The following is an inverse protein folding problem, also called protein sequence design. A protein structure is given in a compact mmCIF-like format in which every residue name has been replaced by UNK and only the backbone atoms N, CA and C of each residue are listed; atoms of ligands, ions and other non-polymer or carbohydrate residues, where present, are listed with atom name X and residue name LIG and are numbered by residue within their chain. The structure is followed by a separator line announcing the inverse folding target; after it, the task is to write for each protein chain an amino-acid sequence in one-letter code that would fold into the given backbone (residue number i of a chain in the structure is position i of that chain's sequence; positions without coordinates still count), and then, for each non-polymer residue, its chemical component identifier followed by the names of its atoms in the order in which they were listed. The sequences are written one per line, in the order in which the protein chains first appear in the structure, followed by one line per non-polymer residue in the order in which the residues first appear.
data_IF_590144812442
#
_entry.id   IF_590144812442
#
_cell.length_a   1.000
_cell.length_b   1.000
_cell.length_c   1.000
_cell.angle_alpha   90.00
_cell.angle_beta   90.00
_cell.angle_gamma   90.00
#
_symmetry.space_group_name_H-M   'P 1'
#
loop_
_entity.id
_entity.type
_entity.pdbx_description
1 polymer ?
#
# COMPACT_ATOMS: atom_id res chain seq x y z
N UNK A 1 -6.65 1.58 3.85
CA UNK A 1 -7.84 2.91 3.94
C UNK A 1 -8.28 2.98 5.40
N UNK A 2 -8.12 4.21 5.81
CA UNK A 2 -8.58 4.76 7.21
C UNK A 2 -10.11 5.19 7.45
N UNK A 3 -11.29 4.60 7.48
CA UNK A 3 -12.73 4.75 7.86
C UNK A 3 -13.00 5.78 9.22
N UNK A 4 -12.64 7.04 9.33
CA UNK A 4 -12.79 7.68 10.66
C UNK A 4 -13.94 7.34 11.42
N UNK A 5 -15.02 7.73 10.84
CA UNK A 5 -16.69 7.68 11.81
C UNK A 5 -16.79 5.90 12.09
N UNK A 6 -16.14 4.77 11.54
CA UNK A 6 -16.44 3.88 12.04
C UNK A 6 -15.30 3.14 12.71
N UNK A 7 -14.07 4.10 13.15
CA UNK A 7 -12.68 3.63 13.47
C UNK A 7 -12.26 2.33 13.28
N UNK A 8 -12.42 1.92 12.00
CA UNK A 8 -11.90 0.79 10.68
C UNK A 8 -10.77 1.04 9.93
N UNK A 9 -9.40 0.24 9.76
CA UNK A 9 -8.94 0.48 8.73
C UNK A 9 -9.14 -1.11 7.90
N UNK A 10 -9.27 -0.77 6.22
CA UNK A 10 -9.57 -1.69 5.29
C UNK A 10 -7.94 -1.90 4.81
N UNK A 11 -7.22 -2.95 5.11
CA UNK A 11 -5.77 -3.20 3.90
C UNK A 11 -5.87 -4.01 3.11
N UNK A 12 -5.59 -3.18 2.18
CA UNK A 12 -5.24 -3.81 0.77
C UNK A 12 -4.04 -4.65 0.48
N UNK A 13 -4.31 -5.72 -0.43
CA UNK A 13 -3.12 -6.54 -0.31
C UNK A 13 -3.18 -6.86 -1.89
N UNK A 14 -2.19 -6.90 -2.68
CA UNK A 14 -1.71 -6.59 -3.96
C UNK A 14 -1.83 -8.51 -4.75
N UNK A 15 -1.72 -9.12 -3.37
CA UNK A 15 -1.32 -10.90 -3.98
C UNK A 15 -2.92 -11.40 -3.36
N UNK A 16 -3.52 -11.64 -4.69
CA UNK A 16 -4.52 -12.09 -5.58
C UNK A 16 -4.65 -13.41 -4.76
N UNK A 17 -4.95 -13.55 -3.18
CA UNK A 17 -5.86 -14.84 -2.82
C UNK A 17 -6.80 -15.00 -2.31
N UNK A 18 -8.27 -15.64 -2.42
CA UNK A 18 -9.18 -15.75 -2.29
C UNK A 18 -9.47 -16.01 -0.77
N UNK A 19 -8.59 -15.91 0.13
CA UNK A 19 -8.63 -16.69 1.25
C UNK A 19 -8.58 -15.46 2.31
N UNK A 20 -9.80 -15.45 3.55
CA UNK A 20 -9.87 -14.94 4.16
C UNK A 20 -8.31 -14.19 4.80
N UNK A 21 -7.89 -12.93 5.01
CA UNK A 21 -6.80 -12.96 5.36
C UNK A 21 -7.02 -12.46 7.27
N UNK A 22 -5.81 -13.00 7.76
CA UNK A 22 -6.47 -12.83 9.26
C UNK A 22 -5.03 -11.65 9.03
N UNK A 23 -4.92 -9.52 9.70
CA UNK A 23 -4.27 -8.93 10.08
C UNK A 23 -2.95 -10.01 10.30
N UNK A 24 -1.77 -9.47 10.05
CA UNK A 24 -0.15 -9.23 10.82
C UNK A 24 -0.48 -8.76 11.86
N UNK A 25 1.10 -9.10 12.47
CA UNK A 25 0.82 -8.67 14.03
C UNK A 25 1.33 -7.13 13.67
N UNK A 26 2.35 -6.94 12.92
CA UNK A 26 2.52 -5.24 12.45
C UNK A 26 1.11 -4.56 11.98
N UNK A 27 0.42 -5.26 11.15
CA UNK A 27 -0.63 -3.85 10.94
C UNK A 27 -1.84 -4.34 11.85
N UNK A 28 -2.01 -4.75 13.27
CA UNK A 28 -2.23 -5.01 14.53
C UNK A 28 -1.49 -3.29 15.40
N UNK A 29 -0.03 -3.70 15.28
CA UNK A 29 0.54 -2.41 15.92
C UNK A 29 0.31 -1.27 15.14
N UNK A 30 0.33 -1.15 14.15
CA UNK A 30 0.04 0.05 13.46
C UNK A 30 -1.39 0.51 13.64
N UNK A 31 -2.35 -0.44 13.31
CA UNK A 31 -3.64 -0.26 14.33
C UNK A 31 -3.98 0.73 15.73
N UNK A 32 -2.77 0.42 16.60
CA UNK A 32 -2.60 0.59 17.91
C UNK A 32 -1.93 1.88 17.79
N UNK A 33 -1.00 1.91 17.40
CA UNK A 33 -0.27 3.13 16.75
C UNK A 33 -0.81 4.19 16.75
N UNK A 34 -1.64 4.10 15.48
CA UNK A 34 -2.44 4.95 14.80
C UNK A 34 -3.33 5.77 15.82
N UNK A 35 -4.25 4.95 16.93
CA UNK A 35 -5.08 5.65 17.73
C UNK A 35 -4.11 6.40 18.82
N UNK A 36 -3.37 6.03 19.18
CA UNK A 36 -1.89 6.51 19.94
C UNK A 36 -1.85 8.16 19.65
N UNK A 37 -1.75 7.74 17.84
CA UNK A 37 -0.86 9.19 17.33
C UNK A 37 -2.47 10.47 17.79
N UNK A 38 -3.08 9.62 17.40
CA UNK A 38 -4.65 10.71 17.10
C UNK A 38 -5.03 11.27 18.43
N UNK A 39 -4.94 10.51 19.38
CA UNK A 39 -4.89 11.19 20.60
C UNK A 39 -4.07 11.90 21.56
N UNK A 40 -2.65 12.06 20.94
CA UNK A 40 -1.67 12.69 21.53
C UNK A 40 -1.24 14.12 20.28
N UNK A 41 -2.50 13.72 19.28
CA UNK A 41 -2.27 14.98 18.51
C UNK A 41 -3.35 16.15 18.60
N UNK A 42 -4.59 15.98 19.89
CA UNK A 42 -5.32 16.62 19.74
C UNK A 42 -6.31 16.34 18.97
N UNK A 43 -6.62 15.64 18.33
CA UNK A 43 -7.33 15.49 16.78
C UNK A 43 -8.84 15.30 17.15
N UNK A 44 -8.98 14.67 18.31
CA UNK A 44 -10.58 14.48 19.19
C UNK A 44 -11.10 15.87 19.86
N UNK A 45 -9.87 16.84 20.17
CA UNK A 45 -10.83 18.11 20.45
C UNK A 45 -10.75 18.93 19.79
N UNK A 46 -9.86 18.55 18.89
CA UNK A 46 -10.06 19.88 17.45
C UNK A 46 -11.25 18.96 16.75
N UNK A 47 -13.10 19.40 16.93
CA UNK A 47 -13.91 19.64 16.37
C UNK A 47 -14.80 20.39 15.96
N UNK A 48 -13.97 20.45 14.44
CA UNK A 48 -14.66 21.24 14.02
C UNK A 48 -16.57 20.61 12.96
N UNK A 49 -17.13 20.12 14.21
CA UNK A 49 -18.63 19.31 13.83
C UNK A 49 -18.98 18.34 13.86
N UNK A 50 -17.98 17.40 14.25
CA UNK A 50 -17.35 15.86 14.48
C UNK A 50 -17.74 15.61 16.07
N UNK A 51 -18.81 15.42 16.84
CA UNK A 51 -18.68 14.96 18.58
C UNK A 51 -18.60 13.50 18.43
N UNK A 52 -17.14 13.05 18.38
CA UNK A 52 -16.39 12.12 18.41
C UNK A 52 -17.02 10.87 20.04
N UNK A 53 -17.62 11.41 20.47
CA UNK A 53 -18.20 10.72 22.12
C UNK A 53 -19.57 10.36 21.60
N UNK A 54 -20.18 10.53 20.72
CA UNK A 54 -21.79 10.73 19.98
C UNK A 54 -21.52 9.58 18.80
N UNK A 55 -20.14 8.82 18.54
CA UNK A 55 -20.34 7.72 17.69
C UNK A 55 -19.86 6.58 18.82
N UNK A 56 -20.39 5.86 18.40
CA UNK A 56 -20.51 4.53 19.12
C UNK A 56 -19.20 3.50 18.67
N UNK A 57 -18.63 3.50 17.47
CA UNK A 57 -16.93 3.32 16.78
C UNK A 57 -15.97 3.49 18.36
N UNK A 58 -16.33 5.10 18.87
CA UNK A 58 -15.43 5.74 20.09
C UNK A 58 -15.61 5.78 21.18
N UNK A 59 -16.83 5.50 21.81
CA UNK A 59 -17.10 5.23 23.06
C UNK A 59 -16.92 4.03 23.93
N UNK A 60 -16.60 4.11 24.93
CA UNK A 60 -16.41 3.21 26.06
C UNK A 60 -17.74 2.52 26.34
N UNK A 61 -17.78 1.47 26.04
CA UNK A 61 -19.58 0.68 26.55
C UNK A 61 -19.62 0.71 28.10
N UNK A 62 -18.24 0.40 28.66
CA UNK A 62 -18.87 0.66 30.10
C UNK A 62 -18.85 1.73 30.88
N UNK A 63 -17.65 2.68 30.65
CA UNK A 63 -17.62 4.54 31.16
C UNK A 63 -18.35 5.63 30.19
N UNK A 64 -18.83 5.14 29.06
CA UNK A 64 -19.27 6.41 27.84
C UNK A 64 -18.64 6.74 27.91
N UNK A 65 -17.03 6.87 28.10
CA UNK A 65 -16.09 7.67 27.99
C UNK A 65 -15.24 7.76 26.38
N UNK A 66 -14.45 8.78 26.05
CA UNK A 66 -13.51 8.62 24.82
C UNK A 66 -12.79 6.85 24.75
N UNK A 67 -12.75 6.06 24.11
CA UNK A 67 -11.52 5.08 24.12
C UNK A 67 -10.11 5.87 23.81
N UNK A 68 -9.70 5.37 24.98
CA UNK A 68 -8.33 5.79 25.45
C UNK A 68 -6.77 5.46 24.33
N UNK A 69 -5.85 5.44 24.91
CA UNK A 69 -4.67 5.24 24.20
C UNK A 69 -4.52 3.74 24.35
N UNK A 70 -3.98 2.78 23.17
CA UNK A 70 -3.94 1.14 23.12
C UNK A 70 -5.32 0.40 23.03
N UNK A 71 -6.59 1.34 22.44
CA UNK A 71 -7.79 0.70 21.92
C UNK A 71 -7.23 0.68 20.45
N UNK A 72 -6.99 -0.47 19.56
CA UNK A 72 -6.70 -0.96 18.14
C UNK A 72 -8.26 -0.71 17.32
N UNK A 73 -8.12 0.14 15.94
CA UNK A 73 -8.62 0.23 15.05
C UNK A 73 -8.96 -1.45 14.70
N UNK A 74 -10.70 -1.58 14.45
CA UNK A 74 -10.52 -2.52 13.87
C UNK A 74 -10.38 -3.00 12.06
N UNK A 75 -9.63 -4.09 11.95
CA UNK A 75 -8.71 -4.41 10.70
C UNK A 75 -9.24 -5.42 9.97
N UNK A 76 -9.67 -5.22 8.56
CA UNK A 76 -10.13 -6.28 7.78
C UNK A 76 -9.19 -5.85 6.38
N UNK A 77 -9.70 -6.97 5.68
CA UNK A 77 -8.91 -7.35 4.27
C UNK A 77 -10.11 -6.80 3.28
N UNK A 78 -9.67 -6.10 1.99
CA UNK A 78 -10.80 -6.10 1.27
C UNK A 78 -10.75 -7.05 0.30
N UNK A 79 -11.24 -8.01 -0.38
CA UNK A 79 -11.19 -8.75 -1.50
C UNK A 79 -11.03 -8.17 -2.74
N UNK A 80 -11.72 -6.96 -2.46
CA UNK A 80 -11.89 -6.41 -4.62
C UNK A 80 -10.14 -5.52 -4.74
N UNK A 81 -9.53 -6.18 -5.22
CA UNK A 81 -7.81 -5.78 -5.99
C UNK A 81 -7.69 -4.46 -6.74
N UNK A 82 -8.83 -4.59 -7.65
CA UNK A 82 -8.60 -4.12 -9.55
C UNK A 82 -9.16 -3.39 -9.35
N UNK A 83 -10.15 -2.65 -9.06
CA UNK A 83 -10.54 -1.18 -9.29
C UNK A 83 -9.71 -0.16 -8.29
N UNK A 84 -9.16 -1.00 -7.25
CA UNK A 84 -9.06 -0.06 -6.07
C UNK A 84 -7.60 0.39 -6.11
N UNK A 85 -6.49 0.01 -6.89
CA UNK A 85 -5.35 0.73 -6.92
C UNK A 85 -5.03 1.93 -7.74
N UNK A 86 -6.16 1.74 -8.78
CA UNK A 86 -6.66 2.76 -9.76
C UNK A 86 -7.03 3.62 -9.07
N UNK A 87 -7.77 3.89 -7.95
CA UNK A 87 -8.19 4.59 -6.59
C UNK A 87 -7.51 5.18 -5.67
N UNK A 88 -6.59 4.47 -5.49
CA UNK A 88 -5.15 5.05 -4.17
C UNK A 88 -4.40 5.77 -5.01
N UNK A 89 -4.67 5.79 -6.48
CA UNK A 89 -3.50 6.88 -7.49
C UNK A 89 -4.30 7.46 -7.89
N UNK A 90 -5.60 7.52 -8.67
CA UNK A 90 -6.38 8.53 -8.58
C UNK A 90 -6.31 9.53 -7.52
N UNK A 91 -6.51 9.46 -6.19
CA UNK A 91 -6.67 10.04 -5.08
C UNK A 91 -5.50 11.06 -4.94
N UNK A 92 -4.28 9.81 -4.60
CA UNK A 92 -2.85 10.71 -4.64
C UNK A 92 -2.55 11.83 -5.69
N UNK A 93 -3.29 11.59 -6.93
CA UNK A 93 -3.14 12.12 -8.16
C UNK A 93 -3.96 13.85 -7.89
N UNK A 94 -5.38 13.81 -7.46
CA UNK A 94 -6.32 14.83 -6.95
C UNK A 94 -5.55 16.02 -6.06
N UNK A 95 -4.69 15.23 -5.21
CA UNK A 95 -4.70 16.56 -4.06
C UNK A 95 -3.07 17.13 -4.87
N UNK A 96 -2.17 16.07 -5.87
CA UNK A 96 -0.85 16.56 -6.31
C UNK A 96 -0.94 17.75 -7.54
N UNK A 97 -2.03 17.31 -7.75
CA UNK A 97 -2.24 17.66 -9.54
C UNK A 97 -3.93 18.95 -9.76
N UNK A 98 -4.39 18.69 -8.78
CA UNK A 98 -5.67 19.70 -8.53
C UNK A 98 -6.97 19.40 -9.82
N UNK A 99 -6.56 17.59 -10.26
CA UNK A 99 -7.52 17.08 -11.32
C UNK A 99 -8.66 17.01 -10.57
N UNK A 100 -10.20 17.44 -11.41
CA UNK A 100 -11.49 16.97 -11.20
C UNK A 100 -11.75 15.46 -11.29
N UNK A 101 -11.93 14.82 -10.35
CA UNK A 101 -11.96 13.44 -10.74
C UNK A 101 -13.55 13.43 -11.10
N UNK A 102 -14.07 13.42 -12.42
CA UNK A 102 -15.13 12.50 -13.14
C UNK A 102 -14.92 11.49 -12.47
N UNK A 103 -16.97 10.82 -11.47
CA UNK A 103 -16.86 9.81 -11.48
C UNK A 103 -16.67 8.84 -12.54
N UNK A 104 -16.49 9.47 -13.62
CA UNK A 104 -16.61 7.85 -14.65
C UNK A 104 -15.54 6.86 -14.12
N UNK A 105 -15.67 5.72 -14.27
CA UNK A 105 -15.05 4.60 -13.56
C UNK A 105 -13.51 4.75 -13.98
N UNK A 106 -12.85 5.07 -12.83
CA UNK A 106 -11.24 5.28 -12.80
C UNK A 106 -11.02 3.77 -13.62
N UNK A 107 -10.67 4.16 -15.42
CA UNK A 107 -10.33 2.91 -16.22
C UNK A 107 -8.47 2.72 -15.68
N UNK A 108 -8.29 1.44 -15.06
CA UNK A 108 -7.22 1.54 -15.27
C UNK A 108 -6.10 1.09 -15.87
N UNK A 109 -6.47 1.02 -17.35
CA UNK A 109 -5.96 1.52 -18.61
C UNK A 109 -5.49 2.76 -18.88
N UNK A 110 -5.95 4.16 -18.66
CA UNK A 110 -6.21 5.13 -18.41
C UNK A 110 -5.30 5.84 -17.47
N UNK A 111 -4.88 5.55 -16.47
CA UNK A 111 -4.10 5.79 -15.13
C UNK A 111 -2.97 4.82 -16.03
N UNK A 112 -2.86 3.65 -16.25
CA UNK A 112 -1.37 3.19 -16.66
C UNK A 112 -0.70 3.75 -17.67
N UNK A 113 -1.86 4.33 -19.03
CA UNK A 113 -1.39 4.74 -19.88
C UNK A 113 -0.57 6.59 -19.85
N UNK A 114 -1.16 7.10 -18.75
CA UNK A 114 -0.84 8.09 -18.24
C UNK A 114 0.33 8.09 -17.18
N UNK A 115 0.54 7.38 -16.65
CA UNK A 115 2.04 6.84 -15.91
C UNK A 115 3.63 6.39 -16.74
N UNK A 116 2.64 5.76 -17.73
CA UNK A 116 3.64 5.27 -18.72
C UNK A 116 4.46 6.41 -19.47
N UNK A 117 3.29 6.91 -19.97
CA UNK A 117 3.65 8.46 -20.94
C UNK A 117 4.45 9.24 -19.43
N UNK A 118 4.27 9.42 -18.48
CA UNK A 118 5.03 10.80 -17.82
C UNK A 118 6.21 10.13 -16.88
N UNK A 119 6.50 8.66 -16.66
CA UNK A 119 7.66 7.68 -16.99
C UNK A 119 8.67 8.10 -17.81
N UNK A 120 7.84 7.51 -18.89
CA UNK A 120 8.75 8.00 -20.39
C UNK A 120 9.34 9.30 -20.54
N UNK A 121 8.40 10.54 -20.33
CA UNK A 121 9.04 11.38 -20.66
C UNK A 121 9.91 11.95 -19.82
N UNK A 122 10.11 11.64 -18.10
CA UNK A 122 10.86 11.54 -17.53
C UNK A 122 12.29 10.70 -17.72
N UNK A 123 12.40 9.98 -17.82
CA UNK A 123 13.04 8.85 -18.47
C UNK A 123 13.78 9.31 -19.18
N UNK A 124 13.24 10.24 -20.62
CA UNK A 124 13.71 11.09 -21.60
C UNK A 124 14.60 12.12 -21.42
N UNK A 125 13.69 12.69 -20.03
CA UNK A 125 14.30 14.26 -19.90
C UNK A 125 15.75 13.81 -19.36
N UNK A 126 16.06 13.06 -18.39
CA UNK A 126 16.79 12.58 -17.61
C UNK A 126 17.92 11.86 -18.56
N UNK A 127 17.47 11.18 -19.50
CA UNK A 127 18.67 10.77 -20.98
C UNK A 127 19.12 12.21 -21.34
N UNK A 128 18.40 12.79 -21.88
CA UNK A 128 18.90 14.17 -22.50
C UNK A 128 19.90 14.84 -21.99
N UNK A 129 19.48 14.88 -20.36
CA UNK A 129 20.24 15.59 -19.23
C UNK A 129 21.64 15.32 -19.03
N UNK A 130 21.92 13.87 -20.03
CA UNK A 130 22.89 13.63 -19.47
C UNK A 130 23.00 12.76 -18.13
N UNK A 131 22.18 12.67 -17.51
CA UNK A 131 22.14 12.30 -16.02
C UNK A 131 22.24 10.68 -16.57
N UNK A 132 23.57 10.11 -15.62
CA UNK A 132 23.57 8.44 -15.77
C UNK A 132 23.17 8.08 -14.41
N UNK A 133 21.89 6.94 -14.52
CA UNK A 133 21.93 6.36 -13.15
C UNK A 133 23.11 5.62 -12.95
N UNK A 134 23.46 5.64 -11.74
CA UNK A 134 24.86 4.78 -11.05
C UNK A 134 24.37 3.64 -10.29
N UNK A 135 22.84 2.67 -11.00
CA UNK A 135 22.82 1.55 -10.76
C UNK A 135 23.20 0.78 -11.60
N UNK A 136 24.39 0.54 -11.70
CA UNK A 136 25.18 -0.43 -12.38
C UNK A 136 24.78 -2.09 -10.98
N UNK A 137 23.55 -2.37 -11.40
CA UNK A 137 23.29 -3.66 -10.85
C UNK A 137 24.04 -4.80 -11.69
N UNK A 138 24.64 -5.73 -11.02
CA UNK A 138 25.85 -6.14 -11.97
C UNK A 138 24.93 -7.34 -12.48
N UNK A 139 25.02 -6.94 -14.07
CA UNK A 139 24.02 -7.81 -15.27
C UNK A 139 24.29 -9.47 -14.39
N UNK A 140 23.40 -10.41 -13.84
CA UNK A 140 23.28 -12.21 -13.56
C UNK A 140 23.94 -12.52 -14.61
N UNK A 141 25.26 -12.61 -14.32
CA UNK A 141 25.54 -13.85 -15.53
C UNK A 141 25.32 -14.93 -15.54
N UNK A 142 24.61 -15.36 -15.98
CA UNK A 142 23.86 -16.81 -16.34
C UNK A 142 25.45 -18.12 -17.47
N UNK A 143 26.46 -17.69 -16.13
CA UNK A 143 27.40 -19.07 -16.91
C UNK A 143 27.32 -19.77 -15.70
N UNK A 144 27.64 -21.38 -16.04
CA UNK A 144 27.82 -22.51 -15.01
C UNK A 144 27.10 -23.19 -15.43
N UNK A 145 27.15 -23.89 -16.41
CA UNK A 145 27.08 -25.44 -16.86
C UNK A 145 28.11 -26.54 -15.85
N UNK A 146 27.84 -27.35 -14.95
CA UNK A 146 28.31 -27.90 -14.39
C UNK A 146 29.36 -29.01 -15.26
N UNK A 147 31.35 -28.86 -15.70
CA UNK A 147 31.43 -29.75 -16.08
C UNK A 147 32.17 -30.30 -15.36
N UNK A 148 32.20 -31.74 -14.89
CA UNK A 148 32.93 -32.66 -14.10
C UNK A 148 32.35 -33.63 -15.04
N UNK A 149 32.59 -34.91 -15.39
CA UNK A 149 34.19 -35.47 -15.15
C UNK A 149 33.77 -36.47 -16.24
N UNK A 150 35.00 -36.81 -17.45
CA UNK A 150 35.79 -37.58 -17.87
C UNK A 150 36.83 -37.93 -16.74
N UNK A 151 36.53 -39.59 -16.87
CA UNK A 151 37.97 -40.23 -17.02
C UNK A 151 37.12 -41.87 -16.90
N UNK A 152 38.25 -43.03 -17.72
CA UNK A 152 38.08 -44.42 -17.60
C UNK A 152 37.10 -44.75 -19.04
N UNK A 153 37.84 -45.38 -19.55
CA UNK A 153 37.62 -46.20 -20.53
C UNK A 153 37.95 -47.69 -19.89
N UNK A 154 37.47 -48.79 -19.36
CA UNK A 154 37.92 -50.10 -19.20
C UNK A 154 37.71 -50.97 -20.57
N UNK A 155 38.54 -51.33 -21.51
CA UNK A 155 38.11 -52.39 -22.35
C UNK A 155 37.97 -53.59 -21.88
N UNK A 156 37.20 -54.73 -22.28
CA UNK A 156 37.45 -56.26 -21.70
C UNK A 156 37.00 -56.92 -23.19
N UNK A 157 37.89 -57.66 -23.63
CA UNK A 157 38.00 -58.78 -24.44
C UNK A 157 38.19 -59.96 -23.00
#
# INVERSE_FOLDING_TARGET
IVVWKKRFMRVYDSSGGSRKRVPSEEINQLSVMLQNYLHDSGFFDKTDGINWLSLEAYKDKETGELLGPQHSFTVEYAQEIMQQQAIASAYAEYFTNEIKISSVGLQSDYLRNRYRTLLWKYGMDKFNAGYVSHSDDPTRTKDGISKQVEDVLVDVD
#
